data_IF_537189940853
#
_entry.id   IF_537189940853
#
_cell.length_a   1.000
_cell.length_b   1.000
_cell.length_c   1.000
_cell.angle_alpha   90.00
_cell.angle_beta   90.00
_cell.angle_gamma   90.00
#
_symmetry.space_group_name_H-M   'P 1'
#
loop_
_entity.id
_entity.type
_entity.pdbx_description
1 polymer ?
#
# COMPACT_ATOMS: atom_id res chain seq x y z
N UNK A 1 37.51 -5.49 -2.27
CA UNK A 1 35.96 -5.88 -2.65
C UNK A 1 35.14 -5.26 -1.66
N UNK A 2 34.54 -3.69 -1.98
CA UNK A 2 33.14 -2.90 -1.02
C UNK A 2 31.95 -4.35 -1.07
N UNK A 3 31.79 -4.70 0.44
CA UNK A 3 30.74 -5.31 0.91
C UNK A 3 29.95 -5.18 0.83
N UNK A 4 28.56 -5.76 0.02
CA UNK A 4 27.13 -5.28 -0.45
C UNK A 4 26.82 -5.24 1.09
N UNK A 5 25.86 -4.47 1.55
CA UNK A 5 25.12 -4.19 3.08
C UNK A 5 24.12 -5.42 3.36
N UNK A 6 24.45 -6.38 4.30
CA UNK A 6 23.55 -7.31 4.97
C UNK A 6 22.26 -7.15 4.81
N UNK A 7 21.65 -7.68 3.73
CA UNK A 7 20.60 -7.66 3.42
C UNK A 7 19.33 -9.02 4.02
N UNK A 8 19.90 -9.36 5.60
CA UNK A 8 18.89 -9.83 6.85
C UNK A 8 18.71 -8.60 7.35
N UNK A 9 17.83 -7.54 7.05
CA UNK A 9 17.32 -6.17 7.91
C UNK A 9 16.29 -7.20 8.39
N UNK A 10 15.36 -7.92 8.50
CA UNK A 10 14.62 -8.78 9.48
C UNK A 10 13.35 -8.10 8.79
N UNK A 11 13.12 -7.40 7.39
CA UNK A 11 12.34 -6.94 6.79
C UNK A 11 11.51 -7.95 5.86
N UNK A 12 10.15 -7.70 5.90
CA UNK A 12 9.20 -8.60 4.40
C UNK A 12 8.50 -7.75 4.05
N UNK A 13 8.18 -7.95 2.77
CA UNK A 13 7.58 -6.75 1.46
C UNK A 13 6.76 -8.13 0.67
N UNK A 14 5.39 -7.19 0.60
CA UNK A 14 4.50 -7.88 0.15
C UNK A 14 3.61 -6.99 -1.23
N UNK A 15 3.13 -7.73 -2.28
CA UNK A 15 2.22 -6.51 -2.97
C UNK A 15 0.87 -7.49 -3.20
N UNK A 16 0.59 -6.19 -3.79
CA UNK A 16 -1.49 -6.95 -3.79
C UNK A 16 -1.50 -6.20 -5.47
N UNK A 17 -2.31 -7.21 -6.44
CA UNK A 17 -2.44 -6.13 -7.31
C UNK A 17 -4.29 -6.39 -7.59
N UNK A 18 -4.84 -5.47 -8.20
CA UNK A 18 -6.18 -5.68 -8.65
C UNK A 18 -6.38 -5.05 -10.04
N UNK A 19 -7.72 -5.43 -10.78
CA UNK A 19 -7.81 -5.31 -11.71
C UNK A 19 -8.33 -3.50 -12.17
N UNK A 20 -7.92 -2.98 -13.27
CA UNK A 20 -8.38 -1.37 -13.66
C UNK A 20 -9.59 -1.08 -13.61
N UNK A 21 -10.57 -2.11 -13.88
CA UNK A 21 -12.18 -1.93 -14.06
C UNK A 21 -12.64 -1.70 -12.37
N UNK A 22 -12.46 -1.86 -11.45
CA UNK A 22 -12.67 -1.67 -9.93
C UNK A 22 -12.39 0.04 -9.55
N UNK A 23 -13.22 0.22 -9.37
CA UNK A 23 -12.61 1.44 -8.28
C UNK A 23 -12.75 0.85 -6.93
N UNK A 24 -12.14 1.70 -6.27
CA UNK A 24 -12.00 2.00 -4.83
C UNK A 24 -12.76 3.15 -3.86
N UNK A 25 -13.04 2.88 -2.83
CA UNK A 25 -13.55 3.46 -2.19
C UNK A 25 -12.87 4.43 -1.61
N UNK A 26 -12.75 5.80 -1.99
CA UNK A 26 -11.21 6.94 -1.56
C UNK A 26 -11.30 6.96 -0.07
N UNK A 27 -12.70 6.75 1.02
CA UNK A 27 -12.95 7.23 2.40
C UNK A 27 -12.34 5.81 3.05
N UNK A 28 -12.26 4.83 2.54
CA UNK A 28 -11.51 3.28 2.74
C UNK A 28 -10.72 3.54 2.86
N UNK A 29 -10.19 3.85 1.62
CA UNK A 29 -8.42 3.45 1.71
C UNK A 29 -7.83 4.81 1.96
N UNK A 30 -8.74 5.71 2.83
CA UNK A 30 -7.91 6.93 3.79
C UNK A 30 -7.84 6.17 5.09
N UNK A 31 -9.00 5.67 5.68
CA UNK A 31 -9.10 4.68 6.60
C UNK A 31 -7.77 3.68 6.63
N UNK A 32 -7.77 3.43 5.81
CA UNK A 32 -6.71 1.68 5.38
C UNK A 32 -5.18 2.84 5.74
N UNK A 33 -5.03 3.85 5.13
CA UNK A 33 -3.62 4.18 5.32
C UNK A 33 -3.29 4.55 6.57
N UNK A 34 -4.36 5.28 7.40
CA UNK A 34 -4.59 5.58 8.88
C UNK A 34 -4.30 4.80 9.47
N UNK A 35 -4.81 3.38 9.74
CA UNK A 35 -4.67 2.49 10.19
C UNK A 35 -3.22 1.02 10.27
N UNK A 36 -2.70 1.53 8.78
CA UNK A 36 -1.74 0.49 8.17
C UNK A 36 -0.50 0.33 9.42
N UNK A 37 0.02 1.73 10.18
CA UNK A 37 0.98 1.65 11.14
C UNK A 37 0.54 0.41 12.35
N UNK A 38 -0.63 0.62 12.70
CA UNK A 38 -1.47 -0.17 13.94
C UNK A 38 -1.45 -1.92 13.25
N UNK A 39 -1.14 -1.79 11.90
CA UNK A 39 -1.73 -3.53 11.48
C UNK A 39 -0.30 -4.28 10.76
N UNK A 40 0.46 -3.70 11.60
CA UNK A 40 2.10 -3.58 10.79
C UNK A 40 2.83 -3.71 11.85
N UNK A 41 4.29 -4.64 12.25
CA UNK A 41 5.55 -3.90 13.38
C UNK A 41 6.34 -3.36 12.27
N UNK A 42 6.96 -2.11 12.86
CA UNK A 42 7.86 -1.25 12.00
C UNK A 42 7.77 -1.17 10.57
N UNK A 43 6.61 -0.64 9.97
CA UNK A 43 6.44 -0.09 9.15
C UNK A 43 7.48 0.53 8.85
N UNK A 44 8.12 0.23 7.54
CA UNK A 44 9.06 1.30 6.53
C UNK A 44 8.72 2.48 5.59
N UNK A 45 7.64 1.47 4.82
CA UNK A 45 7.27 2.28 3.52
C UNK A 45 5.93 1.41 3.15
N UNK A 46 5.13 2.08 2.65
CA UNK A 46 4.20 1.70 1.96
C UNK A 46 3.61 2.35 0.89
N UNK A 47 3.18 2.00 0.01
CA UNK A 47 3.10 2.93 -1.56
C UNK A 47 1.28 1.98 -2.59
N UNK A 48 0.55 2.93 -2.69
CA UNK A 48 -0.59 2.33 -3.85
C UNK A 48 -0.83 3.30 -4.57
N UNK A 49 -1.42 3.02 -5.72
CA UNK A 49 -2.09 3.38 -7.00
C UNK A 49 -2.87 2.89 -7.28
N UNK A 50 -4.38 3.42 -6.88
CA UNK A 50 -5.79 3.25 -6.75
C UNK A 50 -6.41 3.94 -8.08
N UNK A 51 -7.03 3.13 -8.63
CA UNK A 51 -8.45 4.17 -9.15
C UNK A 51 -9.41 4.45 -8.19
N UNK A 52 -10.23 5.78 -8.05
CA UNK A 52 -10.83 6.11 -6.95
C UNK A 52 -11.94 6.71 -8.40
N UNK A 53 -13.13 6.69 -8.00
CA UNK A 53 -14.11 7.18 -9.06
C UNK A 53 -13.85 8.07 -10.89
N UNK A 54 -13.18 6.71 -11.20
CA UNK A 54 -12.24 6.62 -12.21
C UNK A 54 -11.79 7.50 -12.76
N UNK A 55 -10.46 7.98 -11.63
CA UNK A 55 -9.48 8.83 -11.47
C UNK A 55 -8.39 7.87 -11.07
N UNK A 56 -7.08 8.26 -11.12
CA UNK A 56 -6.05 7.67 -10.53
C UNK A 56 -5.09 8.56 -9.58
N UNK A 57 -5.45 7.68 -8.29
CA UNK A 57 -4.51 8.49 -6.96
C UNK A 57 -3.48 7.55 -6.68
N UNK A 58 -1.84 7.83 -6.17
CA UNK A 58 -1.13 7.70 -5.74
C UNK A 58 -0.65 7.66 -4.22
N UNK A 59 -1.24 7.13 -3.40
CA UNK A 59 -0.94 6.81 -1.71
C UNK A 59 0.32 6.58 -1.54
N UNK A 60 0.74 7.50 -0.82
CA UNK A 60 2.61 6.93 -0.04
C UNK A 60 2.62 7.08 1.06
N UNK A 61 2.98 6.36 2.00
CA UNK A 61 3.05 6.38 3.04
C UNK A 61 4.76 5.78 3.95
N UNK A 62 5.43 6.93 4.38
CA UNK A 62 6.27 7.46 4.79
C UNK A 62 6.46 7.90 6.47
N UNK A 63 7.94 7.52 6.87
CA UNK A 63 7.74 8.26 8.42
C UNK A 63 6.60 8.34 9.29
N UNK A 64 5.67 7.91 9.35
CA UNK A 64 4.58 8.05 10.24
C UNK A 64 3.23 9.09 9.75
N UNK A 65 3.64 9.11 8.46
CA UNK A 65 2.64 10.11 7.60
C UNK A 65 2.23 9.33 6.08
N UNK A 66 1.16 9.71 5.45
CA UNK A 66 0.90 9.21 4.21
C UNK A 66 0.27 10.85 3.07
N UNK A 67 0.07 10.55 2.13
CA UNK A 67 -0.11 11.90 1.91
C UNK A 67 -0.77 11.38 0.23
N UNK A 68 -2.14 12.12 -0.66
CA UNK A 68 -2.53 11.59 -1.46
C UNK A 68 -2.14 12.48 -3.00
N UNK A 69 -1.57 11.83 -4.66
CA UNK A 69 -1.49 12.87 -5.22
C UNK A 69 -2.65 12.31 -6.72
N UNK A 70 -3.38 13.02 -7.11
CA UNK A 70 -3.70 12.71 -8.34
C UNK A 70 -2.47 11.97 -9.54
N UNK A 71 -2.52 10.98 -10.28
CA UNK A 71 -1.71 10.55 -11.70
C UNK A 71 -2.12 10.18 -12.41
N UNK A 72 -1.55 10.17 -13.56
CA UNK A 72 -2.67 9.84 -14.98
C UNK A 72 -2.79 8.28 -15.29
N UNK A 73 -2.85 8.07 -16.24
CA UNK A 73 -3.44 6.65 -16.03
C UNK A 73 -2.73 5.69 -15.57
N UNK A 74 -2.99 4.31 -15.12
CA UNK A 74 -2.96 3.20 -15.03
C UNK A 74 -3.20 2.27 -15.44
N UNK A 75 -2.79 0.63 -15.40
CA UNK A 75 -3.25 -0.41 -15.91
C UNK A 75 -3.92 -1.24 -14.85
N UNK A 76 -3.10 -1.28 -13.40
CA UNK A 76 -4.02 -1.67 -12.25
C UNK A 76 -3.71 -0.88 -11.59
N UNK A 77 -4.74 -1.41 -10.52
CA UNK A 77 -4.50 -0.48 -8.84
C UNK A 77 -3.81 -1.82 -8.24
N UNK A 78 -2.55 -0.95 -7.80
CA UNK A 78 -1.30 -1.73 -6.66
C UNK A 78 -0.97 -0.93 -5.22
N UNK A 79 -0.78 -1.54 -4.26
CA UNK A 79 -0.50 -2.03 -3.28
C UNK A 79 0.42 -2.35 -2.99
N UNK A 80 1.81 -2.01 -2.24
CA UNK A 80 3.09 -2.54 -2.16
C UNK A 80 3.24 -2.03 -0.40
N UNK A 81 3.93 -2.78 0.51
CA UNK A 81 4.47 -2.56 1.77
C UNK A 81 5.64 -3.18 2.13
N UNK A 82 6.51 -2.36 2.61
CA UNK A 82 7.80 -3.11 3.79
C UNK A 82 7.63 -3.01 5.16
N UNK A 83 7.91 -4.00 6.05
CA UNK A 83 7.61 -3.47 7.67
C UNK A 83 8.52 -5.06 7.81
N UNK A 84 8.55 -5.03 9.20
CA UNK A 84 9.48 -6.16 9.89
C UNK A 84 8.17 -7.45 9.53
N UNK A 85 7.19 -7.26 10.30
CA UNK A 85 6.17 -8.09 10.52
C UNK A 85 4.66 -7.68 9.94
N UNK A 86 3.68 -8.44 9.52
CA UNK A 86 2.45 -7.99 8.92
C UNK A 86 1.73 -9.45 8.88
N UNK A 87 0.14 -9.25 8.42
CA UNK A 87 -0.69 -10.51 8.33
C UNK A 87 -1.08 -9.79 7.08
N UNK A 88 -0.26 -10.68 5.64
CA UNK A 88 -0.37 -10.26 4.50
C UNK A 88 -2.31 -10.54 4.01
N UNK A 89 -2.55 -11.63 4.39
CA UNK A 89 -4.51 -11.42 4.68
C UNK A 89 -5.01 -10.91 5.04
N UNK A 90 -5.00 -10.63 6.57
CA UNK A 90 -5.87 -9.17 7.09
C UNK A 90 -5.63 -8.07 5.62
N UNK A 91 -4.26 -7.76 5.31
CA UNK A 91 -3.87 -6.50 4.32
C UNK A 91 -4.86 -6.36 3.60
N UNK A 92 -4.41 -7.71 2.81
CA UNK A 92 -5.26 -8.07 1.45
C UNK A 92 -6.99 -8.10 1.66
N UNK A 93 -7.50 -8.63 2.58
CA UNK A 93 -8.81 -8.11 2.80
C UNK A 93 -9.34 -7.15 3.33
N UNK A 94 -8.45 -5.93 4.29
CA UNK A 94 -8.60 -4.46 4.26
C UNK A 94 -8.86 -4.05 2.89
N UNK A 95 -7.79 -4.28 1.92
CA UNK A 95 -8.08 -4.08 0.11
C UNK A 95 -8.93 -4.40 -0.22
N UNK A 96 -9.69 -5.43 -0.35
CA UNK A 96 -11.06 -6.22 -0.90
C UNK A 96 -12.09 -5.14 -0.33
N UNK A 97 -11.61 -5.02 1.15
CA UNK A 97 -12.87 -4.59 1.82
C UNK A 97 -13.36 -2.84 1.01
N UNK A 98 -12.58 -2.20 0.49
CA UNK A 98 -12.13 -0.88 0.21
C UNK A 98 -12.53 -0.84 -1.22
N UNK A 99 -13.03 -1.73 -1.63
CA UNK A 99 -13.19 -1.88 -2.93
C UNK A 99 -14.90 -1.38 -3.15
N UNK A 100 -15.09 -0.42 -4.05
CA UNK A 100 -16.55 -0.35 -4.63
C UNK A 100 -16.85 -1.82 -5.43
#
# INVERSE_FOLDING_TARGET
VKALPDNTMGLQSQGFTFPADRDFDGEKLTHFFNDLPKMTEGLVRAKGVFRVLGTWVWLNWVDGQWGANQVSWRRDSRFELIAKSFDADAIEQRLNDALE
#
